data_IF_432900105369
#
_entry.id   IF_432900105369
#
_cell.length_a   1.000
_cell.length_b   1.000
_cell.length_c   1.000
_cell.angle_alpha   90.00
_cell.angle_beta   90.00
_cell.angle_gamma   90.00
#
_symmetry.space_group_name_H-M   'P 1'
#
loop_
_entity.id
_entity.type
_entity.pdbx_description
1 polymer ?
#
# COMPACT_ATOMS: atom_id res chain seq x y z
N UNK A 1 -18.85 -0.72 20.17
CA UNK A 1 -17.28 -0.54 20.67
C UNK A 1 -16.77 -1.96 20.18
N UNK A 2 -16.27 -2.21 19.34
CA UNK A 2 -15.23 -3.78 19.03
C UNK A 2 -14.10 -3.66 19.97
N UNK A 3 -13.91 -4.39 20.60
CA UNK A 3 -12.31 -4.43 21.20
C UNK A 3 -11.55 -5.26 20.10
N UNK A 4 -10.82 -4.20 20.05
CA UNK A 4 -10.15 -4.80 18.62
C UNK A 4 -8.47 -5.88 19.25
N UNK A 5 -8.84 -5.49 20.55
CA UNK A 5 -7.18 -5.92 21.14
C UNK A 5 -7.59 -7.34 21.86
N UNK A 6 -8.66 -8.22 21.87
CA UNK A 6 -9.21 -9.06 22.30
C UNK A 6 -8.72 -10.60 22.35
N UNK A 7 -8.08 -11.57 22.99
CA UNK A 7 -7.59 -12.80 22.72
C UNK A 7 -7.30 -13.13 21.33
N UNK A 8 -8.81 -13.49 20.48
CA UNK A 8 -9.54 -13.79 19.51
C UNK A 8 -8.55 -12.86 18.30
N UNK A 9 -9.08 -11.29 18.78
CA UNK A 9 -7.99 -10.29 17.39
C UNK A 9 -6.75 -10.82 17.42
N UNK A 10 -5.85 -11.04 18.63
CA UNK A 10 -4.43 -11.01 18.92
C UNK A 10 -3.62 -12.78 18.09
N UNK A 11 -4.96 -13.52 18.15
CA UNK A 11 -4.49 -14.90 17.64
C UNK A 11 -4.88 -15.19 15.99
N UNK A 12 -6.12 -14.91 15.50
CA UNK A 12 -6.54 -14.32 14.06
C UNK A 12 -5.04 -13.64 13.62
N UNK A 13 -4.52 -12.27 13.98
CA UNK A 13 -3.22 -11.97 13.41
C UNK A 13 -2.17 -12.55 13.56
N UNK A 14 -1.92 -13.42 14.51
CA UNK A 14 -0.21 -14.47 14.74
C UNK A 14 -0.66 -15.51 13.22
N UNK A 15 -1.95 -15.74 13.07
CA UNK A 15 -2.29 -16.66 12.29
C UNK A 15 -2.20 -16.30 11.08
N UNK A 16 -2.46 -15.01 10.37
CA UNK A 16 -2.39 -14.07 8.96
C UNK A 16 -1.06 -14.36 8.67
N UNK A 17 -0.22 -13.24 9.89
CA UNK A 17 1.34 -12.94 10.09
C UNK A 17 2.35 -13.94 8.43
N UNK A 18 2.52 -15.09 8.64
CA UNK A 18 3.29 -16.00 7.95
C UNK A 18 2.29 -15.88 6.41
N UNK A 19 1.08 -15.79 6.27
CA UNK A 19 0.40 -15.77 4.76
C UNK A 19 0.66 -14.82 3.97
N UNK A 20 0.77 -13.24 4.88
CA UNK A 20 1.03 -11.97 4.02
C UNK A 20 2.35 -11.74 4.44
N UNK A 21 2.81 -12.38 5.21
CA UNK A 21 4.39 -12.07 5.25
C UNK A 21 5.48 -13.17 4.86
N UNK A 22 5.60 -13.53 4.08
CA UNK A 22 6.16 -14.74 3.38
C UNK A 22 7.80 -14.62 3.77
N UNK A 23 8.16 -15.64 4.25
CA UNK A 23 9.94 -15.31 3.81
C UNK A 23 11.03 -15.57 2.84
N UNK A 24 10.16 -16.59 2.27
CA UNK A 24 10.64 -16.84 0.49
C UNK A 24 9.39 -16.10 -0.14
N UNK A 25 9.65 -15.70 -1.10
CA UNK A 25 9.10 -15.14 -2.38
C UNK A 25 9.99 -16.17 -3.46
N UNK A 26 9.26 -16.22 -4.18
CA UNK A 26 9.67 -17.57 -5.60
C UNK A 26 8.55 -16.12 -7.18
N UNK A 27 9.28 -16.74 -8.24
CA UNK A 27 8.80 -15.81 -9.25
C UNK A 27 7.26 -15.38 -9.42
N UNK A 28 6.57 -16.90 -9.09
CA UNK A 28 5.09 -16.51 -9.04
C UNK A 28 4.20 -15.39 -8.46
N UNK A 29 5.15 -15.58 -6.94
CA UNK A 29 4.43 -14.38 -6.08
C UNK A 29 4.21 -12.79 -6.95
N UNK A 30 6.08 -12.47 -7.61
CA UNK A 30 6.17 -11.61 -8.32
C UNK A 30 5.23 -10.89 -9.99
N UNK A 31 4.84 -12.46 -10.64
CA UNK A 31 4.22 -12.71 -11.42
C UNK A 31 2.79 -12.10 -11.10
N UNK A 32 2.35 -12.46 -9.52
CA UNK A 32 0.91 -12.23 -9.47
C UNK A 32 0.78 -10.97 -8.77
N UNK A 33 1.88 -10.36 -8.07
CA UNK A 33 1.90 -8.64 -8.13
C UNK A 33 1.83 -8.05 -9.59
N UNK A 34 2.31 -8.39 -10.75
CA UNK A 34 2.31 -7.70 -11.91
C UNK A 34 1.04 -7.99 -12.89
N UNK A 35 0.54 -8.94 -11.95
CA UNK A 35 -0.95 -9.32 -13.09
C UNK A 35 -2.08 -8.36 -12.02
N UNK A 36 -1.53 -8.49 -11.17
CA UNK A 36 -2.69 -6.99 -10.14
C UNK A 36 -2.29 -5.76 -10.90
N UNK A 37 -0.89 -5.38 -10.73
CA UNK A 37 -0.74 -3.69 -11.53
C UNK A 37 -1.58 -3.59 -12.65
N UNK A 38 -1.25 -4.70 -13.35
CA UNK A 38 -1.96 -4.87 -14.78
C UNK A 38 -3.46 -5.16 -14.83
N UNK A 39 -4.58 -5.46 -13.78
CA UNK A 39 -6.08 -5.22 -13.90
C UNK A 39 -6.01 -3.91 -13.14
N UNK A 40 -5.40 -3.45 -12.00
CA UNK A 40 -5.34 -2.13 -11.93
C UNK A 40 -5.42 -1.25 -12.84
N UNK A 41 -4.42 -0.98 -13.59
CA UNK A 41 -4.36 -0.16 -14.77
C UNK A 41 -5.20 -0.22 -16.06
N UNK A 42 -5.91 -1.42 -16.14
CA UNK A 42 -6.94 -2.36 -17.20
C UNK A 42 -8.22 -1.06 -16.65
N UNK A 43 -8.81 -1.28 -15.47
CA UNK A 43 -9.59 -0.80 -14.94
C UNK A 43 -9.79 0.96 -14.76
N UNK A 44 -8.58 1.79 -14.13
CA UNK A 44 -8.65 2.71 -14.31
C UNK A 44 -8.71 3.41 -15.83
N UNK A 45 -8.05 2.85 -17.15
CA UNK A 45 -8.65 2.57 -18.18
C UNK A 45 -9.70 2.67 -18.46
N UNK A 46 -10.60 1.88 -18.39
CA UNK A 46 -11.91 1.55 -18.61
C UNK A 46 -12.70 2.25 -17.97
N UNK A 47 -12.88 2.47 -17.02
CA UNK A 47 -13.65 3.89 -16.58
C UNK A 47 -13.24 5.22 -17.03
N UNK A 48 -12.02 5.42 -18.01
CA UNK A 48 -11.67 6.57 -17.66
C UNK A 48 -11.70 7.99 -16.38
N UNK A 49 -10.91 7.76 -15.58
CA UNK A 49 -10.72 8.10 -14.37
C UNK A 49 -10.04 8.84 -14.24
N UNK A 50 -9.58 10.09 -15.56
CA UNK A 50 -8.60 10.65 -14.87
C UNK A 50 -8.10 11.36 -14.10
N UNK A 51 -9.30 11.79 -13.63
CA UNK A 51 -9.48 13.46 -12.47
C UNK A 51 -9.93 12.49 -11.73
N UNK A 52 -9.77 11.18 -11.06
CA UNK A 52 -9.81 10.69 -10.00
C UNK A 52 -8.93 10.63 -9.06
N UNK A 53 -8.71 11.55 -8.06
CA UNK A 53 -7.57 11.46 -7.05
C UNK A 53 -7.52 10.40 -6.38
N UNK A 54 -8.30 9.20 -6.32
CA UNK A 54 -8.03 7.98 -5.36
C UNK A 54 -7.89 6.89 -6.20
N UNK A 55 -8.86 6.59 -7.82
CA UNK A 55 -8.79 5.61 -8.81
C UNK A 55 -7.57 6.20 -9.91
N UNK A 56 -7.59 7.57 -9.89
CA UNK A 56 -6.66 7.81 -11.61
C UNK A 56 -5.10 7.13 -11.36
N UNK A 57 -4.39 7.36 -12.48
CA UNK A 57 -3.21 7.42 -12.43
C UNK A 57 -2.24 8.36 -11.80
N UNK A 58 -1.15 7.56 -10.58
CA UNK A 58 -0.77 8.38 -9.94
C UNK A 58 -1.97 8.84 -8.44
N UNK A 59 -2.97 8.32 -8.44
CA UNK A 59 -3.94 8.36 -7.65
C UNK A 59 -3.44 7.91 -6.00
N UNK A 60 -4.14 8.36 -4.37
CA UNK A 60 -4.12 7.74 -3.67
C UNK A 60 -3.51 5.68 -3.68
N UNK A 61 -4.12 4.95 -4.35
CA UNK A 61 -4.22 3.89 -4.54
C UNK A 61 -3.20 3.15 -5.13
N UNK A 62 -2.41 4.02 -6.42
CA UNK A 62 -1.21 3.49 -7.12
C UNK A 62 0.28 3.46 -6.12
N UNK A 63 -0.12 4.62 -5.23
CA UNK A 63 1.15 4.76 -3.87
C UNK A 63 0.60 3.79 -2.76
N UNK A 64 -0.63 3.28 -2.56
CA UNK A 64 -0.88 2.73 -1.42
C UNK A 64 -0.43 1.10 -2.17
N UNK A 65 -0.79 0.57 -3.42
CA UNK A 65 -0.07 -0.21 -4.32
C UNK A 65 1.32 -0.76 -3.78
N UNK A 66 1.96 0.29 -4.43
CA UNK A 66 3.44 0.61 -4.48
C UNK A 66 4.14 0.30 -3.19
N UNK A 67 3.81 0.95 -1.80
CA UNK A 67 3.80 0.59 -0.46
C UNK A 67 3.86 -0.90 0.20
N UNK A 68 2.46 -1.55 -0.23
CA UNK A 68 2.01 -2.94 -0.16
C UNK A 68 2.72 -3.81 -0.77
N UNK A 69 3.45 -3.25 -2.54
CA UNK A 69 4.28 -4.86 -2.95
C UNK A 69 5.77 -4.85 -2.26
N UNK A 70 5.93 -3.09 -1.44
CA UNK A 70 7.34 -4.24 -0.52
C UNK A 70 6.97 -4.91 0.54
N UNK A 71 5.88 -4.55 1.57
CA UNK A 71 5.08 -5.05 2.55
C UNK A 71 5.57 -6.63 2.39
N UNK A 72 4.52 -7.23 1.04
CA UNK A 72 4.83 -8.41 0.32
C UNK A 72 5.48 -9.52 -0.17
N UNK A 73 6.92 -8.77 -0.14
CA UNK A 73 8.08 -8.86 -0.94
C UNK A 73 9.04 -9.20 -0.08
N UNK A 74 9.47 -8.25 0.82
CA UNK A 74 10.22 -7.64 2.17
C UNK A 74 9.44 -7.86 3.62
N UNK A 75 8.47 -7.84 3.73
CA UNK A 75 7.96 -7.79 5.18
C UNK A 75 7.96 -9.12 5.79
N UNK A 76 8.60 -10.64 5.33
CA UNK A 76 8.70 -11.70 6.14
C UNK A 76 10.54 -11.67 6.21
N UNK A 77 10.81 -11.22 5.77
CA UNK A 77 12.16 -10.35 6.65
C UNK A 77 12.96 -9.44 7.09
N UNK A 78 12.20 -8.30 7.13
CA UNK A 78 12.20 -6.97 7.65
C UNK A 78 11.11 -6.70 8.50
N UNK A 79 10.87 -6.52 9.81
CA UNK A 79 9.66 -6.61 10.14
C UNK A 79 9.02 -4.94 10.66
N UNK A 80 10.48 -3.95 10.16
CA UNK A 80 9.58 -2.86 10.11
C UNK A 80 8.93 -2.66 8.78
N UNK A 81 8.49 -3.28 7.77
CA UNK A 81 7.93 -3.44 7.10
C UNK A 81 6.35 -3.82 7.23
N UNK A 82 5.80 -4.55 8.51
CA UNK A 82 4.78 -4.92 8.60
C UNK A 82 3.83 -4.08 9.42
N UNK A 83 4.08 -2.75 9.22
CA UNK A 83 3.25 -1.65 9.83
C UNK A 83 2.19 -1.77 8.92
N UNK A 84 1.30 -1.38 9.85
CA UNK A 84 -0.40 -1.06 8.95
C UNK A 84 -0.40 0.15 8.03
N UNK A 85 -0.02 1.31 9.12
CA UNK A 85 -0.03 2.57 8.51
C UNK A 85 1.24 2.91 7.30
N UNK A 86 0.42 3.77 6.39
CA UNK A 86 1.18 3.95 4.49
C UNK A 86 2.55 4.44 4.93
N UNK A 87 2.67 5.47 5.96
CA UNK A 87 3.34 6.50 6.58
C UNK A 87 4.33 6.29 6.54
N UNK A 88 4.71 5.43 8.22
CA UNK A 88 5.30 4.63 8.61
C UNK A 88 6.18 3.10 8.20
N UNK A 89 5.29 2.64 6.73
CA UNK A 89 6.00 1.76 6.25
C UNK A 89 6.82 2.37 5.03
N UNK A 90 6.65 3.28 4.46
CA UNK A 90 7.04 4.49 3.46
C UNK A 90 8.35 4.93 4.23
N UNK A 91 8.32 5.51 5.83
CA UNK A 91 9.78 5.54 6.09
C UNK A 91 10.79 4.33 6.23
N UNK A 92 10.05 3.29 6.55
CA UNK A 92 10.64 2.21 6.91
C UNK A 92 11.57 1.78 5.41
N UNK A 93 10.64 1.71 4.41
CA UNK A 93 11.29 1.60 2.71
C UNK A 93 12.27 2.79 2.31
N UNK A 94 12.53 3.75 3.31
CA UNK A 94 13.61 4.88 2.45
C UNK A 94 14.56 4.83 3.57
N UNK A 95 14.83 3.85 4.62
CA UNK A 95 15.46 3.82 5.86
C UNK A 95 16.00 2.23 5.46
N UNK A 96 15.33 0.94 4.59
CA UNK A 96 16.20 0.69 4.07
C UNK A 96 16.89 0.59 2.48
N UNK A 97 16.97 1.54 1.69
CA UNK A 97 17.16 1.75 0.52
C UNK A 97 16.13 0.72 -0.42
N UNK A 98 15.20 0.67 -0.11
CA UNK A 98 14.17 -0.41 -1.33
C UNK A 98 13.89 0.63 -2.48
N UNK A 99 14.03 1.89 -2.32
CA UNK A 99 13.47 2.39 -3.50
C UNK A 99 14.84 3.60 -3.80
N UNK A 100 14.78 4.33 -4.87
CA UNK A 100 16.19 4.95 -5.64
C UNK A 100 15.90 6.46 -4.31
N UNK A 101 17.27 7.09 -4.12
CA UNK A 101 17.20 8.02 -3.38
C UNK A 101 16.16 9.27 -4.01
N UNK A 102 15.69 9.83 -2.72
CA UNK A 102 14.29 11.11 -3.08
C UNK A 102 12.87 10.41 -3.86
N UNK A 103 12.86 9.01 -3.80
CA UNK A 103 11.27 8.68 -4.34
C UNK A 103 10.06 8.40 -3.19
N UNK A 104 11.09 7.82 -1.92
CA UNK A 104 10.77 7.83 -1.07
C UNK A 104 9.86 9.54 -0.51
N UNK A 105 10.35 10.46 -0.20
CA UNK A 105 10.79 11.69 0.26
C UNK A 105 9.09 12.23 -0.90
N UNK A 106 9.07 11.73 -2.42
CA UNK A 106 8.40 12.29 -3.27
C UNK A 106 7.12 11.52 -3.09
N UNK A 107 7.13 10.28 -2.93
CA UNK A 107 5.54 9.47 -2.96
C UNK A 107 5.15 9.93 -1.08
N UNK A 108 5.71 10.56 -0.37
CA UNK A 108 5.46 10.84 0.91
C UNK A 108 4.27 12.51 0.47
N UNK A 109 5.34 13.42 -0.15
CA UNK A 109 4.97 14.62 -0.37
C UNK A 109 3.43 14.05 -1.19
N UNK A 110 3.71 13.59 -2.40
CA UNK A 110 2.32 12.91 -3.27
C UNK A 110 1.03 12.64 -2.29
N UNK A 111 1.31 11.51 -1.93
CA UNK A 111 0.46 10.72 -0.81
C UNK A 111 -0.50 12.11 0.08
N UNK A 112 0.56 12.85 0.96
CA UNK A 112 -0.40 13.94 1.76
C UNK A 112 -1.11 14.81 1.18
N UNK A 113 -0.67 15.55 0.00
CA UNK A 113 -0.91 16.11 -0.72
C UNK A 113 -2.35 15.53 -0.76
N UNK A 114 -2.68 14.62 -2.00
CA UNK A 114 -3.59 13.75 -2.54
C UNK A 114 -4.70 13.11 -1.06
N UNK A 115 -4.14 13.15 0.04
CA UNK A 115 -5.15 12.70 1.04
C UNK A 115 -5.66 14.68 1.49
N UNK A 116 -4.93 15.45 1.58
CA UNK A 116 -5.18 16.77 1.62
C UNK A 116 -6.16 16.74 0.45
N UNK A 117 -6.61 16.95 -0.83
CA UNK A 117 -7.58 17.00 -1.83
C UNK A 117 -8.82 16.12 -1.24
N UNK A 118 -8.45 15.21 -1.66
CA UNK A 118 -9.80 14.20 -0.68
C UNK A 118 -10.77 14.22 0.32
N UNK A 119 -10.21 14.74 1.35
CA UNK A 119 -10.65 15.47 2.51
C UNK A 119 -12.21 16.67 2.11
N UNK A 120 -11.45 17.54 1.20
CA UNK A 120 -12.73 18.61 1.06
C UNK A 120 -13.66 17.87 -0.09
N UNK A 121 -13.00 17.10 -0.85
CA UNK A 121 -13.90 16.65 -2.37
C UNK A 121 -15.17 15.66 -1.55
N UNK A 122 -14.74 14.94 -0.80
CA UNK A 122 -15.41 13.89 -0.06
C UNK A 122 -16.74 14.78 0.61
N UNK A 123 -16.44 16.05 0.59
CA UNK A 123 -17.92 17.00 1.68
C UNK A 123 -18.48 17.43 0.52
N UNK A 124 -18.16 17.47 -0.64
CA UNK A 124 -18.97 18.14 -2.09
C UNK A 124 -19.81 17.11 -2.67
N UNK A 125 -19.50 15.74 -2.83
CA UNK A 125 -20.15 14.83 -3.25
C UNK A 125 -20.58 14.15 -2.77
N UNK A 126 -22.02 14.46 -1.65
CA UNK A 126 -23.28 13.92 -0.89
C UNK A 126 -23.83 14.76 -1.46
#
# INVERSE_FOLDING_TARGET
MGDNDGAYASELRAMLRPFVFRRYIDFSVIQSLRNMKGMIAREVRRRGLKDNIKLGAGGIREIEFIVQVFQLIRGGREPALQQRALLPTLAAIDELHLLPEGDATLLRAAYLFLRRLEKPAAKYQR
#
